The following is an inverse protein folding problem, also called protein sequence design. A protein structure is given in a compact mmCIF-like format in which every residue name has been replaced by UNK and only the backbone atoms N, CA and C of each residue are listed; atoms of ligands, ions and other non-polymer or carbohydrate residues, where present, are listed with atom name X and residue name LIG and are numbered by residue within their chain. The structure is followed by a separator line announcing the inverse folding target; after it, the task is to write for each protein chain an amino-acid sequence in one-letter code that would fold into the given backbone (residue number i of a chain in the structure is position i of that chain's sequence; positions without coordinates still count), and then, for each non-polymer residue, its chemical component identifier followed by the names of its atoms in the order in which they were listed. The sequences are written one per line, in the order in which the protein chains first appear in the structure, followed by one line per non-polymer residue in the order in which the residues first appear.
data_IF_396163208377
#
_entry.id   IF_396163208377
#
_cell.length_a   1.000
_cell.length_b   1.000
_cell.length_c   1.000
_cell.angle_alpha   90.00
_cell.angle_beta   90.00
_cell.angle_gamma   90.00
#
_symmetry.space_group_name_H-M   'P 1'
#
loop_
_entity.id
_entity.type
_entity.pdbx_description
1 polymer ?
#
# COMPACT_ATOMS: atom_id res chain seq x y z
N UNK A 1 -31.39 -2.69 4.91
CA UNK A 1 -30.39 -1.67 5.13
C UNK A 1 -29.71 -1.70 6.36
N UNK A 2 -28.55 -2.48 7.15
CA UNK A 2 -27.81 -1.96 8.48
C UNK A 2 -28.13 -0.77 8.32
N UNK A 3 -28.62 -0.51 9.96
CA UNK A 3 -28.14 0.87 10.35
C UNK A 3 -26.91 0.80 10.59
N UNK A 4 -26.14 1.87 10.31
CA UNK A 4 -24.70 2.29 10.19
C UNK A 4 -24.81 2.83 11.78
N UNK A 5 -24.30 2.44 12.24
CA UNK A 5 -23.96 3.12 13.83
C UNK A 5 -22.78 4.05 13.77
N UNK A 6 -23.10 5.25 14.88
CA UNK A 6 -21.70 6.60 14.78
C UNK A 6 -20.66 5.60 15.73
N UNK A 7 -19.52 6.55 15.52
CA UNK A 7 -18.66 5.97 16.28
C UNK A 7 -18.74 6.01 17.84
N UNK A 8 -18.94 5.51 18.82
CA UNK A 8 -18.44 5.27 19.92
C UNK A 8 -17.41 5.01 20.63
N UNK A 9 -16.77 6.40 22.19
CA UNK A 9 -15.59 5.95 22.24
C UNK A 9 -15.97 4.79 23.41
N UNK A 10 -17.00 4.45 23.99
CA UNK A 10 -16.95 3.63 25.11
C UNK A 10 -16.98 2.14 24.89
N UNK A 11 -17.97 2.01 23.39
CA UNK A 11 -17.76 0.30 23.25
C UNK A 11 -16.44 0.35 22.26
N UNK A 12 -15.86 0.93 21.47
CA UNK A 12 -14.48 0.78 21.54
C UNK A 12 -13.24 0.37 22.31
N UNK A 13 -13.49 1.45 24.09
CA UNK A 13 -12.34 1.07 24.76
C UNK A 13 -13.02 -0.23 24.96
N UNK A 14 -14.18 -0.93 25.50
CA UNK A 14 -14.40 -1.97 25.18
C UNK A 14 -14.25 -3.02 24.75
N UNK A 15 -14.07 -2.85 23.27
CA UNK A 15 -13.88 -3.89 22.29
C UNK A 15 -12.48 -4.24 21.80
N UNK A 16 -11.61 -2.89 21.58
CA UNK A 16 -10.41 -3.03 21.12
C UNK A 16 -9.63 -2.85 22.55
N UNK A 17 -8.60 -4.34 22.87
CA UNK A 17 -7.53 -4.25 23.33
C UNK A 17 -6.23 -3.38 23.47
N UNK A 18 -5.74 -3.10 24.43
CA UNK A 18 -4.25 -2.37 24.23
C UNK A 18 -3.50 -3.31 24.22
N UNK A 19 -2.42 -2.95 22.58
CA UNK A 19 -1.48 -3.57 21.99
C UNK A 19 -0.16 -3.59 23.39
N UNK A 20 0.33 -4.84 23.80
CA UNK A 20 0.99 -5.39 24.73
C UNK A 20 2.51 -5.91 24.27
N UNK A 21 2.27 -6.12 22.65
CA UNK A 21 3.64 -6.83 22.10
C UNK A 21 3.43 -8.36 21.96
N UNK A 22 2.42 -8.89 22.04
CA UNK A 22 2.26 -10.14 22.07
C UNK A 22 0.91 -10.26 20.97
N UNK A 23 1.64 -11.41 20.22
CA UNK A 23 1.34 -11.44 18.65
C UNK A 23 -0.33 -11.65 18.63
N UNK A 24 -0.90 -12.54 20.03
CA UNK A 24 -2.43 -12.79 19.80
C UNK A 24 -3.35 -11.81 19.68
N UNK A 25 -2.57 -10.87 21.41
CA UNK A 25 -3.83 -9.18 21.50
C UNK A 25 -3.40 -8.49 20.01
N UNK A 26 -2.20 -8.88 19.22
CA UNK A 26 -2.42 -8.01 18.05
C UNK A 26 -3.58 -8.17 16.79
N UNK A 27 -3.77 -9.88 16.92
CA UNK A 27 -4.51 -10.30 16.08
C UNK A 27 -6.12 -10.29 16.28
N UNK A 28 -6.41 -10.19 17.92
CA UNK A 28 -7.51 -9.61 18.33
C UNK A 28 -7.71 -8.45 18.19
N UNK A 29 -6.86 -7.32 18.47
CA UNK A 29 -7.03 -5.83 18.00
C UNK A 29 -7.50 -5.93 16.58
N UNK A 30 -6.52 -6.36 15.72
CA UNK A 30 -6.82 -5.92 14.10
C UNK A 30 -8.46 -6.90 14.03
N UNK A 31 -8.59 -7.90 14.14
CA UNK A 31 -10.18 -8.55 14.32
C UNK A 31 -11.34 -7.70 14.89
N UNK A 32 -11.02 -6.90 16.15
CA UNK A 32 -11.43 -6.11 16.49
C UNK A 32 -12.00 -4.91 15.62
N UNK A 33 -10.57 -4.49 15.33
CA UNK A 33 -10.86 -3.43 14.28
C UNK A 33 -11.58 -3.69 13.06
N UNK A 34 -11.54 -4.36 12.64
CA UNK A 34 -12.55 -5.71 11.20
C UNK A 34 -14.06 -5.13 11.53
N UNK A 35 -14.21 -5.72 12.49
CA UNK A 35 -15.78 -6.23 12.60
C UNK A 35 -16.42 -4.62 13.07
N UNK A 36 -15.61 -4.10 13.79
CA UNK A 36 -16.14 -2.76 14.16
C UNK A 36 -16.34 -1.92 13.11
N UNK A 37 -15.37 -1.44 11.73
CA UNK A 37 -15.51 -0.82 10.49
C UNK A 37 -16.44 -1.28 9.72
N UNK A 38 -16.89 -2.64 10.17
CA UNK A 38 -17.92 -3.24 9.24
C UNK A 38 -19.48 -2.21 9.57
N UNK A 39 -19.66 -2.27 11.01
CA UNK A 39 -20.70 -1.44 11.55
C UNK A 39 -20.83 -0.01 11.83
N UNK A 40 -19.45 0.51 11.37
CA UNK A 40 -19.58 1.97 11.25
C UNK A 40 -19.89 2.65 10.11
N UNK A 41 -20.27 4.12 10.12
CA UNK A 41 -20.58 4.51 9.01
C UNK A 41 -19.01 5.26 8.44
N UNK A 42 -19.10 6.04 6.98
CA UNK A 42 -17.95 5.95 6.51
C UNK A 42 -17.22 7.37 7.14
N UNK A 43 -17.99 8.89 7.82
CA UNK A 43 -17.80 9.85 8.57
C UNK A 43 -16.86 9.35 10.01
N UNK A 44 -17.42 8.05 10.34
CA UNK A 44 -16.99 7.83 11.81
C UNK A 44 -15.46 7.03 11.57
N UNK A 45 -15.13 5.93 10.75
CA UNK A 45 -14.37 5.61 10.63
C UNK A 45 -12.80 6.56 10.32
N UNK A 46 -12.73 7.50 10.22
CA UNK A 46 -11.52 8.92 10.83
C UNK A 46 -11.17 8.50 12.35
N UNK A 47 -12.41 8.88 12.83
CA UNK A 47 -12.35 8.99 14.65
C UNK A 47 -12.04 7.40 15.01
N UNK A 48 -12.31 6.45 14.54
CA UNK A 48 -11.91 4.88 14.19
C UNK A 48 -10.32 5.29 14.25
N UNK A 49 -9.46 5.49 13.31
CA UNK A 49 -8.36 5.54 13.02
C UNK A 49 -7.58 6.03 13.82
N UNK A 50 -8.03 7.72 14.47
CA UNK A 50 -7.33 8.54 15.08
C UNK A 50 -7.75 7.64 16.51
N UNK A 51 -8.47 7.03 16.77
CA UNK A 51 -8.34 6.44 18.36
C UNK A 51 -7.56 5.14 18.16
N UNK A 52 -6.92 4.36 17.17
CA UNK A 52 -6.33 3.33 17.34
C UNK A 52 -5.13 3.76 17.47
N UNK A 53 -4.70 4.47 16.38
CA UNK A 53 -3.47 4.90 16.02
C UNK A 53 -2.97 5.61 17.82
N UNK A 54 -3.82 6.30 18.42
CA UNK A 54 -3.47 7.62 19.63
C UNK A 54 -3.40 6.80 20.87
N UNK A 55 -4.62 5.57 20.96
CA UNK A 55 -4.50 4.79 22.12
C UNK A 55 -4.34 3.42 22.41
N UNK A 56 -4.37 2.47 21.08
CA UNK A 56 -4.38 1.19 21.04
C UNK A 56 -3.07 0.91 20.51
N UNK A 57 -2.44 1.60 19.65
CA UNK A 57 -1.00 1.35 19.88
C UNK A 57 -0.09 1.20 20.45
N UNK A 58 1.14 0.55 20.79
CA UNK A 58 1.95 0.97 21.32
C UNK A 58 3.36 1.93 20.43
N UNK A 59 4.23 2.61 21.26
CA UNK A 59 4.99 3.77 21.02
C UNK A 59 5.65 3.29 19.61
N UNK A 60 6.25 2.39 19.98
CA UNK A 60 7.25 1.46 18.76
C UNK A 60 6.71 1.34 17.41
N UNK A 61 5.12 1.35 17.41
CA UNK A 61 4.06 0.76 16.57
C UNK A 61 3.68 2.43 15.38
N UNK A 62 3.64 3.06 16.48
CA UNK A 62 3.17 4.80 16.31
C UNK A 62 3.51 5.25 15.30
N UNK A 63 5.04 4.98 15.18
CA UNK A 63 6.46 6.12 14.49
C UNK A 63 6.10 6.18 12.65
N UNK A 64 5.17 5.79 12.31
CA UNK A 64 5.02 4.96 10.83
C UNK A 64 3.82 5.70 10.20
N UNK A 65 2.81 6.13 10.86
CA UNK A 65 1.36 5.77 10.17
C UNK A 65 0.52 7.13 10.08
N UNK A 66 0.47 7.61 8.98
CA UNK A 66 -1.44 8.11 8.39
C UNK A 66 -1.82 7.25 7.45
N UNK A 67 -2.83 7.45 8.10
CA UNK A 67 -4.23 6.12 6.77
C UNK A 67 -4.99 6.91 6.49
N UNK A 68 -5.54 7.48 5.31
CA UNK A 68 -6.97 7.74 4.82
C UNK A 68 -7.86 6.60 4.83
N UNK A 69 -7.83 5.62 4.68
CA UNK A 69 -8.52 4.59 5.14
C UNK A 69 -8.45 3.15 6.34
N UNK A 70 -9.49 3.14 6.42
CA UNK A 70 -9.56 1.64 7.63
C UNK A 70 -8.49 0.14 7.15
N UNK A 71 -8.81 -0.10 5.44
CA UNK A 71 -8.54 -1.11 5.20
C UNK A 71 -6.96 -1.15 5.18
N UNK A 72 -6.76 0.00 4.52
CA UNK A 72 -4.85 0.43 4.54
C UNK A 72 -4.40 0.06 5.70
N UNK A 73 -5.05 0.92 6.98
CA UNK A 73 -4.38 0.51 8.43
C UNK A 73 -4.52 -1.09 8.83
N UNK A 74 -5.36 -1.55 8.69
CA UNK A 74 -5.80 -3.24 8.83
C UNK A 74 -4.56 -3.88 7.93
N UNK A 75 -4.68 -3.86 6.88
CA UNK A 75 -2.93 -4.13 5.62
C UNK A 75 -1.40 -4.00 6.99
N UNK A 76 -1.56 -2.79 6.97
CA UNK A 76 0.16 -2.74 7.59
C UNK A 76 -0.16 -3.41 8.73
N UNK A 77 -0.89 -3.37 9.40
CA UNK A 77 -0.75 -4.15 11.32
C UNK A 77 -0.49 -5.41 10.81
N UNK A 78 -1.44 -6.06 9.70
CA UNK A 78 -1.14 -7.47 9.35
C UNK A 78 0.83 -7.47 9.04
N UNK A 79 0.85 -6.85 7.80
CA UNK A 79 2.30 -6.93 7.36
C UNK A 79 3.62 -6.54 8.31
N UNK A 80 3.31 -5.01 9.15
CA UNK A 80 4.33 -5.25 9.79
C UNK A 80 4.33 -5.17 11.38
N UNK A 81 2.88 -5.74 12.03
CA UNK A 81 2.79 -6.09 13.55
C UNK A 81 2.74 -7.44 14.27
N UNK A 82 2.54 -7.73 12.73
CA UNK A 82 2.48 -9.54 12.86
C UNK A 82 3.63 -9.89 12.06
N UNK A 83 4.46 -10.39 13.54
CA UNK A 83 5.80 -10.95 12.78
C UNK A 83 5.81 -12.25 11.69
N UNK A 84 5.96 -12.29 11.08
CA UNK A 84 6.40 -13.68 9.93
C UNK A 84 7.62 -14.33 10.82
N UNK A 85 7.34 -15.42 10.76
CA UNK A 85 7.98 -16.14 11.42
C UNK A 85 9.11 -17.02 10.00
N UNK A 86 10.31 -16.76 10.43
CA UNK A 86 11.77 -16.20 9.42
C UNK A 86 11.62 -17.82 9.17
N UNK A 87 12.36 -18.24 8.33
CA UNK A 87 13.24 -19.87 8.38
C UNK A 87 14.12 -20.25 8.82
N UNK A 88 14.86 -18.81 9.60
CA UNK A 88 15.77 -18.84 10.48
C UNK A 88 15.81 -19.09 11.97
N UNK A 89 14.12 -18.65 12.17
CA UNK A 89 13.63 -19.16 13.25
C UNK A 89 13.71 -20.98 13.74
N UNK A 90 13.32 -21.49 12.41
CA UNK A 90 13.08 -23.34 12.93
C UNK A 90 14.85 -23.41 13.38
N UNK A 91 15.51 -23.19 12.78
CA UNK A 91 16.82 -23.61 13.76
C UNK A 91 17.65 -23.54 14.87
N UNK A 92 16.60 -22.41 15.24
CA UNK A 92 16.43 -22.47 17.25
C UNK A 92 15.44 -22.91 17.94
N UNK A 93 14.67 -23.94 17.42
CA UNK A 93 13.71 -25.05 18.09
C UNK A 93 14.26 -26.14 18.55
N UNK A 94 14.62 -25.79 19.71
CA UNK A 94 14.92 -27.47 20.56
C UNK A 94 13.54 -27.83 21.10
N UNK A 95 13.66 -29.21 21.34
CA UNK A 95 12.92 -30.11 21.75
C UNK A 95 12.97 -29.74 23.55
N UNK A 96 13.89 -29.74 23.74
CA UNK A 96 13.98 -29.09 25.58
C UNK A 96 13.30 -29.84 26.37
N UNK A 97 12.44 -29.36 27.29
CA UNK A 97 11.66 -30.09 28.26
C UNK A 97 9.68 -30.46 27.74
N UNK A 98 9.71 -30.35 26.51
CA UNK A 98 8.39 -30.43 25.91
C UNK A 98 7.89 -31.93 26.15
N UNK A 99 6.72 -32.47 25.83
CA UNK A 99 6.69 -33.89 25.57
C UNK A 99 6.41 -33.86 23.77
N UNK A 100 6.95 -35.33 23.65
CA UNK A 100 7.17 -35.23 22.13
C UNK A 100 5.85 -34.53 21.00
N UNK A 101 4.74 -35.35 21.66
CA UNK A 101 3.01 -34.78 20.88
C UNK A 101 3.42 -32.81 20.72
N UNK A 102 3.77 -32.77 22.54
CA UNK A 102 3.40 -30.66 22.43
C UNK A 102 4.44 -30.28 21.27
N UNK A 103 5.83 -30.69 20.85
CA UNK A 103 6.67 -30.27 20.42
C UNK A 103 6.16 -30.76 18.72
N UNK A 104 6.13 -32.17 18.34
CA UNK A 104 5.41 -32.39 16.85
C UNK A 104 4.68 -31.13 16.61
N UNK A 105 3.27 -30.82 17.31
CA UNK A 105 2.53 -29.95 17.05
C UNK A 105 2.57 -28.66 17.00
N UNK A 106 4.04 -28.16 18.01
CA UNK A 106 4.78 -27.02 17.33
C UNK A 106 5.42 -26.94 15.97
N UNK A 107 6.22 -28.12 15.88
CA UNK A 107 6.97 -27.55 14.32
C UNK A 107 5.43 -28.09 13.09
N UNK A 108 4.34 -28.35 13.48
CA UNK A 108 3.48 -28.61 12.32
C UNK A 108 3.02 -27.40 12.38
N UNK A 109 2.12 -26.37 13.34
CA UNK A 109 2.24 -24.85 13.36
C UNK A 109 3.51 -24.07 12.59
N UNK A 110 4.62 -24.67 12.57
CA UNK A 110 6.00 -23.73 12.12
C UNK A 110 5.60 -23.97 10.48
N UNK A 111 5.63 -25.65 10.06
CA UNK A 111 5.64 -25.72 8.97
C UNK A 111 4.52 -25.17 7.90
N UNK A 112 3.42 -25.30 8.39
CA UNK A 112 1.86 -25.21 8.29
C UNK A 112 1.85 -23.26 7.55
N UNK A 113 2.51 -22.69 8.73
CA UNK A 113 3.02 -21.39 8.47
C UNK A 113 3.58 -21.09 7.61
N UNK A 114 4.76 -21.94 7.15
CA UNK A 114 5.75 -21.63 6.08
C UNK A 114 5.20 -22.04 4.82
N UNK A 115 4.97 -23.23 4.84
CA UNK A 115 3.82 -23.43 3.88
C UNK A 115 2.58 -22.67 2.83
N UNK A 116 1.94 -22.06 3.49
CA UNK A 116 1.35 -20.90 3.45
C UNK A 116 1.98 -19.60 2.51
N UNK A 117 2.82 -19.11 3.49
CA UNK A 117 3.52 -17.83 2.83
C UNK A 117 4.37 -18.44 1.61
N UNK A 118 4.56 -19.55 1.62
CA UNK A 118 5.54 -19.84 0.24
C UNK A 118 4.59 -19.88 -0.85
N UNK A 119 3.42 -20.46 -0.28
CA UNK A 119 2.41 -20.50 -1.71
C UNK A 119 1.95 -19.33 -1.97
N UNK A 120 1.66 -18.66 -1.00
CA UNK A 120 1.41 -16.93 -1.50
C UNK A 120 2.36 -16.21 -2.26
N UNK A 121 3.28 -16.38 -1.66
CA UNK A 121 4.53 -16.02 -2.29
C UNK A 121 4.68 -16.19 -3.90
N UNK A 122 4.86 -17.76 -4.24
CA UNK A 122 4.48 -17.79 -5.60
C UNK A 122 3.59 -17.36 -6.33
N UNK A 123 2.27 -17.49 -5.60
CA UNK A 123 1.26 -17.00 -6.20
C UNK A 123 1.20 -15.13 -6.59
N UNK A 124 1.59 -14.65 -5.60
CA UNK A 124 2.33 -12.81 -6.19
C UNK A 124 3.40 -12.65 -7.18
N UNK A 125 4.27 -14.06 -6.95
CA UNK A 125 5.17 -13.65 -8.58
C UNK A 125 4.82 -14.17 -10.08
N UNK A 126 3.41 -15.18 -9.92
CA UNK A 126 2.51 -15.21 -10.62
C UNK A 126 1.85 -14.16 -11.74
N UNK A 127 1.37 -14.04 -10.51
CA UNK A 127 0.48 -12.94 -10.74
C UNK A 127 1.39 -11.12 -11.49
N UNK A 128 2.37 -11.03 -10.56
CA UNK A 128 3.40 -10.03 -11.36
C UNK A 128 4.04 -10.33 -12.77
N UNK A 129 4.28 -11.38 -12.67
CA UNK A 129 4.91 -11.83 -14.29
C UNK A 129 3.86 -12.13 -14.87
N UNK A 130 2.53 -12.08 -14.98
CA UNK A 130 1.08 -12.19 -15.83
C UNK A 130 1.05 -10.27 -16.02
N UNK A 131 1.19 -9.78 -15.42
CA UNK A 131 0.89 -7.90 -15.76
C UNK A 131 1.63 -7.80 -16.79
N UNK A 132 3.42 -8.12 -16.04
CA UNK A 132 4.23 -7.16 -17.03
C UNK A 132 4.39 -7.82 -18.07
N UNK A 133 4.24 -9.08 -18.06
CA UNK A 133 4.00 -9.63 -20.19
C UNK A 133 2.92 -8.99 -20.76
N UNK A 134 1.55 -8.89 -20.06
CA UNK A 134 0.51 -8.23 -20.89
C UNK A 134 0.79 -6.53 -21.15
N UNK A 135 1.34 -6.04 -20.14
CA UNK A 135 1.91 -4.61 -20.65
C UNK A 135 3.15 -4.21 -21.18
N UNK A 136 4.16 -5.25 -21.26
CA UNK A 136 5.24 -5.16 -22.08
C UNK A 136 4.65 -5.79 -23.64
N UNK A 137 3.00 -6.40 -24.05
CA UNK A 137 2.76 -6.84 -25.56
C UNK A 137 2.22 -5.49 -25.59
N UNK A 138 1.48 -4.98 -24.93
CA UNK A 138 0.73 -3.64 -25.41
C UNK A 138 1.42 -2.15 -25.94
N UNK A 139 2.63 -2.11 -25.47
CA UNK A 139 3.22 -0.99 -25.86
C UNK A 139 3.76 -1.40 -27.38
N UNK A 140 4.16 -1.82 -28.07
CA UNK A 140 4.30 -1.80 -29.76
C UNK A 140 3.24 -2.25 -30.50
N UNK A 141 1.87 -2.60 -29.94
CA UNK A 141 0.26 -2.28 -30.30
C UNK A 141 0.03 -0.79 -30.30
N UNK A 142 0.02 0.11 -29.11
CA UNK A 142 -0.31 1.37 -28.73
C UNK A 142 0.35 2.10 -30.10
N UNK A 143 2.08 1.80 -30.17
CA UNK A 143 3.06 2.87 -31.08
C UNK A 143 2.52 2.75 -32.60
N UNK A 144 2.25 1.74 -32.85
CA UNK A 144 1.99 1.27 -33.92
C UNK A 144 0.37 1.83 -34.43
N UNK A 145 -0.81 1.82 -33.65
CA UNK A 145 -2.01 2.44 -33.65
C UNK A 145 -1.99 3.90 -33.77
N UNK A 146 -0.81 4.39 -32.98
CA UNK A 146 -0.91 5.63 -32.79
C UNK A 146 -0.03 6.70 -34.25
N UNK A 147 1.05 5.80 -34.06
CA UNK A 147 1.68 6.14 -36.04
C UNK A 147 0.80 5.89 -37.11
N UNK A 148 0.02 5.09 -37.10
CA UNK A 148 -1.21 4.85 -38.09
C UNK A 148 -2.16 6.10 -38.05
N UNK A 149 -2.45 6.56 -36.97
CA UNK A 149 -3.28 7.58 -37.09
C UNK A 149 -2.82 9.09 -37.47
N UNK A 150 -1.10 9.07 -36.76
CA UNK A 150 -0.30 10.21 -37.72
C UNK A 150 0.18 10.76 -38.93
N UNK A 151 0.06 9.50 -39.61
CA UNK A 151 0.22 8.94 -40.90
C UNK A 151 -0.40 9.89 -42.31
N UNK A 152 -1.55 10.12 -41.98
CA UNK A 152 -2.34 11.18 -42.62
C UNK A 152 -2.64 12.01 -43.33
N UNK A 153 -1.92 13.03 -43.34
CA UNK A 153 -2.11 14.39 -43.54
C UNK A 153 -0.72 14.79 -44.05
N UNK A 154 -0.53 14.65 -45.53
CA UNK A 154 0.22 15.32 -46.98
C UNK A 154 -0.16 16.70 -46.53
N UNK A 155 0.73 17.68 -47.34
CA UNK A 155 0.47 19.21 -47.07
C UNK A 155 0.18 19.72 -48.26
N UNK A 156 -1.47 20.09 -48.80
CA UNK A 156 -1.59 20.60 -49.81
C UNK A 156 -0.97 21.87 -49.95
N UNK A 157 0.05 22.70 -50.94
CA UNK A 157 0.55 23.75 -51.21
C UNK A 157 -0.65 24.58 -52.04
N UNK A 158 0.23 25.90 -52.32
CA UNK A 158 -0.68 27.30 -52.79
C UNK A 158 -1.43 28.27 -52.15
N UNK A 159 -1.48 29.56 -52.21
CA UNK A 159 0.10 30.30 -53.06
C UNK A 159 -1.00 32.03 -52.73
N UNK A 160 -0.27 32.93 -53.01
CA UNK A 160 -0.45 34.11 -52.68
C UNK A 160 -1.60 35.24 -51.40
N UNK A 161 -0.97 36.07 -51.42
CA UNK A 161 -0.13 37.33 -51.34
C UNK A 161 0.05 38.55 -50.93
N UNK A 162 0.96 39.43 -50.68
CA UNK A 162 0.59 40.86 -50.44
C UNK A 162 0.51 41.63 -49.38
N UNK A 163 1.45 42.87 -49.32
CA UNK A 163 1.99 43.49 -48.21
C UNK A 163 1.83 44.91 -47.56
N UNK A 164 2.78 45.05 -46.64
CA UNK A 164 3.19 46.30 -46.43
C UNK A 164 2.97 46.31 -44.68
N UNK A 165 3.12 47.16 -43.24
CA UNK A 165 4.85 47.66 -43.68
C UNK A 165 5.25 48.10 -42.33
N UNK A 166 6.81 48.67 -42.37
CA UNK A 166 7.45 48.81 -41.15
C UNK A 166 7.18 48.84 -39.69
N UNK A 167 7.64 48.90 -38.63
CA UNK A 167 9.01 49.34 -38.15
C UNK A 167 9.51 48.71 -37.51
N UNK A 168 11.03 48.71 -37.38
CA UNK A 168 11.84 48.33 -36.41
C UNK A 168 12.68 48.90 -35.62
N UNK A 169 13.69 49.03 -34.53
CA UNK A 169 14.29 48.05 -33.91
C UNK A 169 15.10 48.14 -32.70
N UNK A 170 15.75 47.22 -32.33
CA UNK A 170 17.11 46.70 -31.68
C UNK A 170 16.76 47.16 -29.86
N UNK A 171 16.97 45.92 -29.22
CA UNK A 171 18.34 46.09 -28.52
C UNK A 171 18.14 44.87 -28.04
N UNK A 172 19.95 44.32 -27.65
CA UNK A 172 20.67 43.24 -27.06
C UNK A 172 20.96 43.74 -25.96
N UNK A 173 21.01 42.75 -24.96
CA UNK A 173 22.33 42.61 -23.95
C UNK A 173 21.74 41.22 -23.21
N UNK A 174 22.99 40.44 -23.00
CA UNK A 174 23.01 39.76 -22.15
C UNK A 174 24.19 39.87 -21.02
N UNK A 175 24.84 39.09 -20.38
CA UNK A 175 24.38 38.33 -19.39
C UNK A 175 25.42 39.18 -17.78
N UNK A 176 24.82 38.51 -16.42
CA UNK A 176 25.77 38.64 -15.58
C UNK A 176 25.38 38.08 -14.15
N UNK A 177 26.01 37.21 -13.70
CA UNK A 177 26.23 36.48 -12.61
C UNK A 177 27.47 37.17 -12.04
N UNK A 178 28.00 37.14 -10.90
CA UNK A 178 26.90 36.64 -9.29
C UNK A 178 28.05 37.80 -8.42
N UNK A 179 27.75 37.65 -6.91
CA UNK A 179 28.82 37.94 -6.22
C UNK A 179 27.24 37.86 -4.67
N UNK A 180 27.25 36.57 -3.70
CA UNK A 180 28.43 36.51 -2.26
C UNK A 180 28.05 37.85 -1.67
N UNK A 181 27.37 37.53 -0.68
CA UNK A 181 27.35 37.67 0.76
C UNK A 181 27.18 36.53 1.74
#
# INVERSE_FOLDING_TARGET
MADKISFDFKTAINLLPIMNGQKYVTKQLIDGIDMYNYKLDEASKKSLIVFVLKTRLSLSAKLRLSYAAVDSLLSDMRKYLLQKKSAVALQNVKQSHRSIEAFGNLLEDIFSNFTRVIRARRAHLRRNKVTVSSAVKLRPLVLSLALALAGSSRPARHCAGGPAESVGPATAHAPGSPCVL
#
